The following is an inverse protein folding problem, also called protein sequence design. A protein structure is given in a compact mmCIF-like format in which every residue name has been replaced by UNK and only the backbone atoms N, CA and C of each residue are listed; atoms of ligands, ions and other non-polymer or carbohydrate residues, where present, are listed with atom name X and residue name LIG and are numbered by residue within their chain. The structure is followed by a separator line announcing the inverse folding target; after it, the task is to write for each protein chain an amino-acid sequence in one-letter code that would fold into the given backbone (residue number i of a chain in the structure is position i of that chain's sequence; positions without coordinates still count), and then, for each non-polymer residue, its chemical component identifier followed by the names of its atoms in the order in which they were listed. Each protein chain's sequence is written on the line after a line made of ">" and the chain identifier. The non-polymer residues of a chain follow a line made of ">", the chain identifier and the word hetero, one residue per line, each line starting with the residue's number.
data_IF_337492378130
#
_entry.id   IF_337492378130
#
_cell.length_a   1.000
_cell.length_b   1.000
_cell.length_c   1.000
_cell.angle_alpha   90.00
_cell.angle_beta   90.00
_cell.angle_gamma   90.00
#
_symmetry.space_group_name_H-M   'P 1'
#
loop_
_entity.id
_entity.type
_entity.pdbx_description
1 polymer ?
#
# COMPACT_ATOMS: atom_id res chain seq x y z
N UNK A 1 -25.69 13.74 -6.88
CA UNK A 1 -24.92 12.37 -6.59
C UNK A 1 -24.00 12.72 -5.33
N UNK A 2 -24.77 11.70 -4.66
CA UNK A 2 -23.95 11.09 -3.84
C UNK A 2 -22.62 11.04 -3.85
N UNK A 3 -21.38 11.62 -3.13
CA UNK A 3 -20.54 11.65 -3.31
C UNK A 3 -20.16 9.92 -2.65
N UNK A 4 -19.12 9.22 -2.80
CA UNK A 4 -18.90 7.77 -2.69
C UNK A 4 -18.25 8.52 -0.91
N UNK A 5 -18.56 7.39 0.16
CA UNK A 5 -17.68 7.49 1.19
C UNK A 5 -16.38 7.37 1.53
N UNK A 6 -15.62 8.38 1.86
CA UNK A 6 -14.29 8.25 1.99
C UNK A 6 -13.78 7.68 2.80
N UNK A 7 -12.67 6.60 2.53
CA UNK A 7 -11.86 5.81 3.81
C UNK A 7 -10.23 6.65 3.54
N UNK A 8 -9.70 6.47 4.91
CA UNK A 8 -8.71 7.14 4.85
C UNK A 8 -7.93 5.72 5.06
N UNK A 9 -6.87 5.51 4.60
CA UNK A 9 -5.85 3.98 4.39
C UNK A 9 -4.73 4.47 4.76
N UNK A 10 -4.27 3.68 6.72
CA UNK A 10 -2.97 3.48 6.68
C UNK A 10 -2.30 2.35 6.63
N UNK A 11 -1.89 2.65 5.30
CA UNK A 11 -1.03 1.16 4.61
C UNK A 11 0.58 1.15 4.53
N UNK A 12 1.46 0.61 4.73
CA UNK A 12 3.11 1.37 4.47
C UNK A 12 3.31 1.07 3.68
N UNK A 13 3.83 1.37 2.75
CA UNK A 13 4.41 1.71 0.95
C UNK A 13 5.51 0.37 1.02
N UNK A 14 5.59 0.00 0.60
CA UNK A 14 6.77 -0.84 0.15
C UNK A 14 7.66 -1.72 0.72
N UNK A 15 8.02 -2.25 1.81
CA UNK A 15 8.94 -3.05 2.35
C UNK A 15 8.52 -4.61 2.73
N UNK A 16 7.29 -4.84 3.11
CA UNK A 16 6.58 -6.12 3.35
C UNK A 16 5.77 -6.42 2.46
N UNK A 17 5.63 -8.18 1.29
CA UNK A 17 5.17 -8.29 0.14
C UNK A 17 3.19 -9.24 0.99
N UNK A 18 3.48 -8.49 2.52
CA UNK A 18 2.34 -8.93 3.08
C UNK A 18 1.17 -7.78 2.23
N UNK A 19 -0.28 -8.59 2.47
CA UNK A 19 -1.68 -8.20 2.10
C UNK A 19 -1.17 -6.76 1.85
N UNK A 20 -1.68 -5.88 0.94
CA UNK A 20 -1.95 -4.52 1.06
C UNK A 20 -3.63 -4.37 0.97
N UNK A 21 -3.72 -3.17 1.41
CA UNK A 21 -5.26 -2.87 2.16
C UNK A 21 -6.32 -2.98 0.66
N UNK A 22 -5.57 -2.32 -0.59
CA UNK A 22 -5.65 -2.46 -1.93
C UNK A 22 -6.61 -3.32 -2.83
N UNK A 23 -5.92 -4.49 -2.28
CA UNK A 23 -5.98 -5.78 -2.47
C UNK A 23 -7.62 -6.47 -1.87
N UNK A 24 -8.19 -5.82 -0.67
CA UNK A 24 -9.89 -5.23 -0.50
C UNK A 24 -10.30 -5.24 -1.24
N UNK A 25 -10.09 -4.58 -2.47
CA UNK A 25 -10.84 -3.73 -3.72
C UNK A 25 -12.18 -2.97 -2.66
N UNK A 26 -11.95 -2.52 -1.81
CA UNK A 26 -12.92 -1.60 -1.03
C UNK A 26 -13.54 -0.89 -2.16
N UNK A 27 -13.01 -0.18 -3.23
CA UNK A 27 -13.55 1.09 -4.16
C UNK A 27 -14.55 0.07 -4.87
N UNK A 28 -14.12 -0.70 -5.12
CA UNK A 28 -15.47 -1.90 -6.35
C UNK A 28 -16.48 -1.42 -5.56
N UNK A 29 -16.64 -1.58 -3.79
CA UNK A 29 -18.00 -1.61 -3.46
C UNK A 29 -18.46 -0.23 -2.51
N UNK A 30 -18.01 0.36 -3.68
CA UNK A 30 -18.22 2.36 -3.88
C UNK A 30 -17.96 3.18 -2.56
N UNK A 31 -16.56 2.93 -2.24
CA UNK A 31 -15.98 3.71 -1.39
C UNK A 31 -14.90 4.27 -2.18
N UNK A 32 -14.67 5.62 -2.07
CA UNK A 32 -13.44 6.15 -2.31
C UNK A 32 -12.31 6.16 -1.29
N UNK A 33 -11.09 5.01 -1.54
CA UNK A 33 -9.88 4.71 -0.86
C UNK A 33 -8.89 6.25 -0.83
N UNK A 34 -8.13 6.81 -0.08
CA UNK A 34 -7.37 7.58 0.40
C UNK A 34 -5.74 6.97 1.64
N UNK A 35 -5.09 6.93 0.46
CA UNK A 35 -3.51 6.68 1.19
C UNK A 35 -3.39 7.55 2.00
N UNK A 36 -2.82 7.32 3.37
CA UNK A 36 -2.24 8.73 4.15
C UNK A 36 -0.98 9.21 4.28
N UNK A 37 -0.28 7.50 4.28
CA UNK A 37 0.62 7.31 4.28
C UNK A 37 1.59 7.59 2.92
N UNK A 38 2.77 8.67 2.94
CA UNK A 38 3.46 9.22 1.66
C UNK A 38 4.83 9.44 2.33
N UNK A 39 5.26 8.82 1.15
CA UNK A 39 7.64 9.38 0.85
C UNK A 39 7.46 10.47 1.03
N UNK A 40 8.47 10.93 1.26
CA UNK A 40 9.48 10.68 1.96
C UNK A 40 8.07 10.46 4.00
N UNK A 41 8.43 9.40 4.63
CA UNK A 41 7.58 10.08 5.76
C UNK A 41 8.29 11.02 6.71
N UNK A 42 7.26 11.73 7.51
CA UNK A 42 7.95 12.98 8.61
C UNK A 42 9.03 11.97 9.58
N UNK A 43 9.54 13.31 10.38
CA UNK A 43 10.29 12.96 11.75
C UNK A 43 9.82 12.82 12.68
N UNK A 44 8.50 12.53 12.98
CA UNK A 44 8.14 12.35 13.97
C UNK A 44 8.30 11.40 14.35
N UNK A 45 8.44 10.78 15.99
CA UNK A 45 9.07 10.19 17.05
C UNK A 45 7.90 9.17 18.04
N UNK A 46 6.76 10.10 18.11
CA UNK A 46 5.74 9.83 18.96
C UNK A 46 4.75 9.56 17.70
N UNK A 47 3.43 8.56 17.87
CA UNK A 47 2.40 8.47 17.15
C UNK A 47 1.58 9.44 17.37
N UNK A 48 1.66 10.48 18.50
CA UNK A 48 0.61 11.53 18.80
C UNK A 48 1.30 12.42 17.67
N UNK A 49 2.72 12.63 17.58
CA UNK A 49 2.99 13.82 17.13
C UNK A 49 3.08 13.52 15.61
N UNK A 50 3.24 11.82 14.93
CA UNK A 50 3.46 12.04 13.69
C UNK A 50 1.78 12.02 13.14
N UNK A 51 0.86 11.91 13.75
CA UNK A 51 -0.63 12.08 13.44
C UNK A 51 -0.81 13.61 13.44
N UNK A 52 -0.38 14.40 14.02
CA UNK A 52 -0.31 15.53 14.01
C UNK A 52 0.20 16.17 12.42
N UNK A 53 0.96 15.89 12.50
CA UNK A 53 2.40 15.97 11.58
C UNK A 53 1.46 15.60 9.90
N UNK A 54 1.14 14.50 9.78
CA UNK A 54 0.06 13.88 8.74
C UNK A 54 -1.13 14.94 8.22
N UNK A 55 -1.94 15.42 9.23
CA UNK A 55 -3.07 15.57 9.73
C UNK A 55 -2.66 17.21 9.04
N UNK A 56 -1.59 17.50 9.61
CA UNK A 56 -1.22 19.30 8.72
C UNK A 56 -0.94 19.41 8.04
N UNK A 57 -0.14 18.26 7.03
CA UNK A 57 0.35 18.10 5.49
C UNK A 57 -0.76 18.00 4.91
N UNK A 58 -1.81 17.09 4.99
CA UNK A 58 -2.49 16.77 3.86
C UNK A 58 -4.49 17.33 4.40
N UNK A 59 -4.67 17.92 5.59
CA UNK A 59 -5.82 18.23 6.08
C UNK A 59 -6.70 17.70 5.12
N UNK A 60 -6.99 15.87 5.62
CA UNK A 60 -8.34 15.65 4.78
C UNK A 60 -9.81 16.01 5.53
N UNK A 61 -10.46 15.37 4.67
CA UNK A 61 -11.58 15.65 5.19
C UNK A 61 -12.36 14.52 5.97
N UNK A 62 -13.07 14.57 6.80
CA UNK A 62 -13.41 13.90 7.39
C UNK A 62 -14.38 12.31 6.62
N UNK A 63 -12.93 11.26 7.16
CA UNK A 63 -13.65 9.99 6.09
C UNK A 63 -14.76 9.24 6.96
N UNK A 64 -15.42 7.98 6.53
CA UNK A 64 -16.60 7.68 6.94
C UNK A 64 -16.12 6.60 8.00
N UNK A 65 -14.59 5.56 7.75
CA UNK A 65 -13.91 5.05 8.50
C UNK A 65 -12.12 5.27 7.88
N UNK A 66 -11.33 5.20 9.44
CA UNK A 66 -10.19 4.96 8.55
C UNK A 66 -9.80 3.13 8.76
N UNK A 67 -8.95 2.75 8.10
CA UNK A 67 -8.51 1.75 8.15
C UNK A 67 -7.13 1.66 8.28
N UNK A 68 -6.44 0.59 9.11
CA UNK A 68 -5.07 -0.15 8.96
C UNK A 68 -4.82 -1.16 9.24
N UNK A 69 -3.38 -1.30 8.74
CA UNK A 69 -2.51 -2.73 8.86
C UNK A 69 -1.76 -2.96 9.60
N UNK A 70 -1.52 -4.04 10.49
CA UNK A 70 -0.15 -4.37 11.21
C UNK A 70 -0.10 -3.31 12.52
N UNK A 71 1.41 -2.71 12.03
CA UNK A 71 1.91 -1.57 13.32
C UNK A 71 1.43 0.05 13.09
N UNK A 72 0.20 0.06 11.53
CA UNK A 72 -0.12 1.33 11.19
C UNK A 72 -1.17 1.35 12.81
N UNK A 73 -1.91 0.47 13.61
CA UNK A 73 -3.09 0.73 13.85
C UNK A 73 -2.94 1.67 15.25
N UNK A 74 -1.79 1.99 16.21
CA UNK A 74 -1.73 3.48 16.73
C UNK A 74 -2.33 4.04 16.29
N UNK A 75 -1.41 4.18 14.82
CA UNK A 75 -1.24 6.00 14.34
C UNK A 75 -2.76 6.07 13.53
N UNK A 76 -3.15 5.07 13.64
CA UNK A 76 -5.04 4.90 13.07
C UNK A 76 -5.93 5.43 14.32
N UNK A 77 -5.50 5.41 15.61
CA UNK A 77 -6.15 5.41 16.11
C UNK A 77 -6.08 6.87 16.70
N UNK A 78 -4.87 7.71 16.71
CA UNK A 78 -4.41 9.06 16.91
C UNK A 78 -4.75 9.74 16.02
N UNK A 79 -5.01 9.65 14.25
CA UNK A 79 -5.80 10.35 13.21
C UNK A 79 -7.13 10.07 13.46
N UNK A 80 -7.66 9.52 13.90
CA UNK A 80 -9.05 9.11 14.10
C UNK A 80 -9.75 10.06 15.20
N UNK A 81 -8.91 10.22 16.27
CA UNK A 81 -9.05 11.48 17.30
C UNK A 81 -8.84 12.94 16.44
N UNK A 82 -8.07 13.05 15.69
CA UNK A 82 -7.94 14.08 15.28
C UNK A 82 -9.01 14.79 14.22
N UNK A 83 -9.74 13.51 13.57
CA UNK A 83 -10.53 13.62 12.35
C UNK A 83 -11.89 13.47 13.14
N UNK A 84 -11.47 13.08 14.21
CA UNK A 84 -13.20 13.04 15.15
C UNK A 84 -13.62 15.05 15.45
N UNK A 85 -15.34 15.08 15.83
CA UNK A 85 -15.61 15.94 15.48
C UNK A 85 -17.35 16.25 15.81
N UNK A 86 -17.91 17.17 16.16
CA UNK A 86 -19.47 17.36 16.20
C UNK A 86 -20.16 15.95 16.04
N UNK A 87 -20.02 15.44 14.98
CA UNK A 87 -20.22 14.25 14.24
C UNK A 87 -20.16 12.88 14.90
N UNK A 88 -19.70 13.19 16.12
CA UNK A 88 -19.10 11.54 16.66
C UNK A 88 -17.70 11.06 16.51
N UNK A 89 -16.94 10.03 16.56
CA UNK A 89 -15.97 9.67 16.90
C UNK A 89 -16.11 9.16 15.04
N UNK A 90 -14.87 8.35 14.78
CA UNK A 90 -14.83 7.80 13.61
C UNK A 90 -14.07 6.71 13.33
N UNK A 91 -15.42 5.74 12.78
CA UNK A 91 -15.25 4.34 13.20
C UNK A 91 -13.17 3.82 12.14
N UNK A 92 -13.20 2.52 13.21
CA UNK A 92 -11.91 2.11 12.64
C UNK A 92 -11.76 0.77 12.12
N UNK A 93 -11.19 0.41 11.40
CA UNK A 93 -10.92 -0.90 11.03
C UNK A 93 -9.43 -1.10 10.95
N UNK A 94 -9.41 -2.16 11.63
CA UNK A 94 -7.88 -2.72 11.87
C UNK A 94 -7.36 -3.96 11.75
N UNK A 95 -6.70 -4.16 10.58
CA UNK A 95 -6.24 -5.32 9.96
C UNK A 95 -4.96 -6.12 10.56
N UNK A 96 -5.24 -7.12 11.08
CA UNK A 96 -3.76 -7.69 12.04
C UNK A 96 -3.19 -7.43 12.50
N UNK A 97 -3.72 -6.41 13.73
CA UNK A 97 -2.93 -5.26 14.53
C UNK A 97 -2.02 -5.73 15.07
N UNK A 98 -0.82 -5.39 15.28
CA UNK A 98 -0.28 -5.82 16.27
C UNK A 98 0.95 -4.80 17.37
N UNK A 99 0.99 -4.60 18.14
CA UNK A 99 2.13 -3.58 19.32
C UNK A 99 3.53 -4.18 18.30
N UNK A 100 4.06 -2.89 18.04
CA UNK A 100 5.53 -2.78 17.99
C UNK A 100 6.30 -2.85 19.14
N UNK A 101 7.15 -4.45 19.66
CA UNK A 101 7.78 -3.97 20.71
C UNK A 101 9.61 -3.34 20.56
N UNK A 102 10.03 -3.20 21.15
CA UNK A 102 11.46 -2.73 21.05
C UNK A 102 12.37 -3.88 20.37
N UNK A 103 11.92 -5.08 20.42
CA UNK A 103 12.54 -6.33 19.98
C UNK A 103 12.37 -6.51 18.36
N UNK A 104 10.88 -5.99 17.41
CA UNK A 104 10.27 -5.91 16.40
C UNK A 104 11.55 -4.57 16.19
N UNK A 105 12.12 -3.83 16.41
CA UNK A 105 12.99 -2.34 16.28
C UNK A 105 14.31 -3.04 16.27
N UNK A 106 14.54 -3.45 16.85
CA UNK A 106 15.95 -4.22 16.97
C UNK A 106 16.13 -5.34 15.90
N UNK A 107 15.00 -6.08 15.23
CA UNK A 107 15.00 -7.35 14.26
C UNK A 107 14.88 -6.23 13.54
N UNK A 108 13.91 -5.13 13.05
CA UNK A 108 14.53 -4.61 11.88
C UNK A 108 15.46 -3.80 11.50
N UNK A 109 15.85 -3.26 12.16
CA UNK A 109 17.72 -2.52 12.41
C UNK A 109 18.44 -3.70 11.88
N UNK A 110 18.31 -4.91 12.54
CA UNK A 110 19.63 -5.47 12.11
C UNK A 110 19.16 -6.32 10.72
N UNK A 111 18.00 -6.44 10.29
CA UNK A 111 18.10 -6.89 9.16
C UNK A 111 18.18 -5.21 7.97
N UNK A 112 18.14 -3.79 8.29
CA UNK A 112 18.51 -3.15 7.37
C UNK A 112 19.76 -3.10 7.74
N UNK A 113 20.58 -2.88 8.66
CA UNK A 113 22.24 -3.62 8.99
C UNK A 113 22.44 -4.43 7.60
N UNK A 114 22.32 -5.76 7.66
CA UNK A 114 22.76 -6.69 6.75
C UNK A 114 21.78 -6.59 5.46
N UNK A 115 20.95 -5.71 5.22
CA UNK A 115 20.61 -5.50 3.64
C UNK A 115 21.64 -4.17 2.99
N UNK A 116 21.60 -3.59 3.90
CA UNK A 116 22.80 -2.05 3.14
C UNK A 116 24.36 -2.72 3.59
N UNK A 117 24.80 -3.59 4.36
CA UNK A 117 26.33 -3.98 4.47
C UNK A 117 26.37 -5.26 3.00
N UNK A 118 25.30 -5.74 2.52
CA UNK A 118 25.41 -6.78 1.10
C UNK A 118 26.60 -7.75 1.70
N UNK A 119 26.93 -8.32 0.59
CA UNK A 119 27.73 -9.38 0.67
C UNK A 119 29.05 -8.72 0.12
N UNK A 120 29.77 -7.78 1.12
CA UNK A 120 30.67 -6.86 0.90
C UNK A 120 32.20 -7.80 1.06
N UNK A 121 32.97 -8.22 0.56
CA UNK A 121 34.23 -8.71 1.15
C UNK A 121 35.12 -8.00 1.95
N UNK A 122 35.79 -8.58 2.93
CA UNK A 122 36.80 -8.23 3.53
C UNK A 122 36.59 -6.63 4.49
N UNK A 123 35.78 -6.18 4.97
CA UNK A 123 35.32 -4.66 4.90
C UNK A 123 35.33 -4.95 6.78
N UNK A 124 35.61 -3.75 7.38
CA UNK A 124 35.81 -3.83 8.65
C UNK A 124 34.56 -2.98 9.30
N UNK A 125 33.51 -3.84 9.99
CA UNK A 125 31.84 -3.78 10.57
C UNK A 125 32.22 -2.32 11.63
N UNK A 126 31.74 -1.16 11.61
CA UNK A 126 31.43 -0.60 12.58
C UNK A 126 30.66 -1.53 13.59
N UNK A 127 30.64 -1.63 14.74
CA UNK A 127 30.16 -2.24 15.69
C UNK A 127 28.56 -1.39 15.59
N UNK A 128 27.62 -2.94 15.74
CA UNK A 128 26.05 -2.03 15.73
C UNK A 128 25.48 -0.87 17.04
N UNK A 129 24.91 -0.13 16.42
CA UNK A 129 24.00 0.94 17.59
C UNK A 129 23.36 0.16 18.16
N UNK A 130 23.46 1.07 19.69
CA UNK A 130 22.39 0.32 20.71
C UNK A 130 21.06 0.96 20.87
N UNK A 131 20.07 0.39 19.78
CA UNK A 131 18.45 1.02 19.67
C UNK A 131 18.36 0.62 21.01
N UNK A 132 18.28 -0.41 21.80
CA UNK A 132 17.75 -0.51 23.14
C UNK A 132 17.80 1.13 23.83
N UNK A 133 19.15 1.73 24.10
CA UNK A 133 19.72 2.64 24.58
C UNK A 133 19.02 3.76 24.08
N UNK A 134 18.97 3.74 22.19
CA UNK A 134 18.00 4.90 21.64
C UNK A 134 16.79 5.77 21.69
N UNK A 135 16.65 3.90 22.25
CA UNK A 135 14.86 3.90 22.75
C UNK A 135 14.35 5.02 24.07
N UNK A 136 16.03 5.11 24.70
CA UNK A 136 15.31 6.15 25.83
C UNK A 136 15.89 7.88 25.23
N UNK A 137 16.21 7.85 24.27
CA UNK A 137 16.23 9.69 23.46
C UNK A 137 15.94 9.77 22.20
N UNK A 138 15.00 9.00 22.05
CA UNK A 138 14.71 9.15 20.33
C UNK A 138 14.62 10.20 19.40
N UNK A 139 14.78 11.52 19.83
CA UNK A 139 15.24 12.60 19.43
C UNK A 139 16.29 12.58 19.05
N UNK A 140 17.76 11.72 18.99
CA UNK A 140 18.51 11.54 18.39
C UNK A 140 18.50 10.49 17.63
N UNK A 141 17.41 9.46 17.85
CA UNK A 141 17.43 8.10 16.53
C UNK A 141 17.55 8.23 15.20
N UNK A 142 16.83 9.35 14.76
CA UNK A 142 16.81 9.91 13.61
C UNK A 142 18.40 10.10 12.72
N UNK A 143 19.00 10.93 13.72
CA UNK A 143 20.21 11.30 13.45
C UNK A 143 21.83 10.37 13.29
N UNK A 144 21.58 9.65 14.82
CA UNK A 144 22.53 8.63 14.69
C UNK A 144 22.17 7.62 13.45
N UNK A 145 20.54 6.77 13.70
CA UNK A 145 20.56 6.17 12.39
C UNK A 145 20.71 5.94 10.86
N UNK A 146 20.83 7.41 10.71
CA UNK A 146 20.88 7.95 9.45
C UNK A 146 22.62 7.97 9.41
N UNK A 147 23.55 8.11 10.16
CA UNK A 147 24.34 8.35 9.96
C UNK A 147 25.23 7.13 9.72
N UNK A 148 25.02 6.18 11.12
CA UNK A 148 25.25 4.44 11.18
C UNK A 148 25.11 4.22 9.52
N UNK A 149 23.87 4.10 8.95
CA UNK A 149 23.80 3.11 7.56
C UNK A 149 24.10 4.00 6.52
N UNK A 150 24.87 5.31 6.53
CA UNK A 150 25.31 6.07 5.49
C UNK A 150 26.73 5.35 5.70
N UNK A 151 27.34 5.38 6.65
CA UNK A 151 28.46 5.07 7.03
C UNK A 151 28.81 3.68 6.29
N UNK A 152 27.66 2.61 6.33
CA UNK A 152 27.95 1.34 6.41
C UNK A 152 27.83 0.88 5.25
N UNK A 153 26.92 1.95 4.13
CA UNK A 153 26.36 2.18 2.64
C UNK A 153 28.01 2.58 1.94
N UNK A 154 28.37 3.45 2.58
CA UNK A 154 29.86 3.92 1.96
C UNK A 154 31.16 2.86 2.41
N UNK A 155 31.03 2.40 2.99
CA UNK A 155 32.01 0.99 3.30
C UNK A 155 31.99 -0.19 2.44
N UNK A 156 30.58 -0.73 2.43
CA UNK A 156 30.08 -1.73 1.38
C UNK A 156 30.88 -1.38 -0.25
N UNK A 157 30.26 -0.33 -0.71
CA UNK A 157 30.45 0.24 -1.95
C UNK A 157 31.48 0.25 -2.19
N UNK A 158 32.42 0.94 -1.45
CA UNK A 158 34.06 1.27 -1.35
C UNK A 158 34.77 -0.68 -1.27
N UNK A 159 34.34 -1.24 -0.74
CA UNK A 159 34.48 -2.68 -1.23
C UNK A 159 34.66 -3.28 -2.48
N UNK A 160 33.44 -2.81 -3.13
CA UNK A 160 32.90 -3.03 -4.44
C UNK A 160 33.63 -2.32 -5.51
N UNK A 161 34.66 -1.65 -5.17
CA UNK A 161 35.51 -0.52 -5.74
C UNK A 161 34.98 0.85 -6.48
N UNK A 162 33.83 1.04 -5.62
CA UNK A 162 33.54 2.65 -5.99
C UNK A 162 34.24 3.76 -4.78
N UNK A 163 35.07 3.68 -4.75
CA UNK A 163 35.76 4.53 -3.71
C UNK A 163 36.14 5.83 -3.88
N UNK A 164 36.20 6.05 -5.25
CA UNK A 164 36.38 7.32 -6.00
C UNK A 164 35.29 8.03 -6.92
N UNK A 165 33.99 6.99 -6.93
CA UNK A 165 32.75 7.60 -7.63
C UNK A 165 31.96 8.63 -6.55
N UNK A 166 31.25 9.66 -7.00
CA UNK A 166 30.53 10.09 -6.35
C UNK A 166 29.30 9.35 -6.22
N UNK A 167 29.03 8.42 -4.74
CA UNK A 167 27.85 7.77 -4.37
C UNK A 167 27.25 7.90 -3.54
N UNK A 168 26.65 9.37 -3.49
CA UNK A 168 26.17 10.14 -2.35
C UNK A 168 24.47 10.33 -2.86
N UNK A 169 24.10 10.37 -3.89
CA UNK A 169 22.60 9.91 -4.63
C UNK A 169 22.39 8.38 -3.99
N UNK A 170 22.99 7.63 -4.68
CA UNK A 170 23.09 6.18 -4.31
C UNK A 170 22.68 5.57 -2.92
N UNK A 171 23.37 6.54 -1.87
CA UNK A 171 23.47 5.89 -0.51
C UNK A 171 22.39 6.75 0.04
N UNK A 172 21.89 8.10 -0.35
CA UNK A 172 21.18 8.66 0.22
C UNK A 172 19.54 7.96 -0.51
N UNK A 173 19.59 7.29 -1.53
CA UNK A 173 18.37 6.88 -1.88
C UNK A 173 17.99 5.21 -1.32
N UNK A 174 19.21 4.76 -1.40
CA UNK A 174 19.04 3.30 -0.08
C UNK A 174 18.32 3.83 1.32
N UNK A 175 19.43 4.44 2.02
CA UNK A 175 19.16 5.11 3.28
C UNK A 175 18.26 5.78 3.67
N UNK A 176 17.55 6.52 2.76
CA UNK A 176 16.06 7.06 3.28
C UNK A 176 15.07 6.55 3.41
N UNK A 177 14.76 5.12 2.33
CA UNK A 177 13.76 4.51 2.82
C UNK A 177 13.93 3.50 4.16
N UNK A 178 15.46 3.19 5.00
CA UNK A 178 15.38 2.34 5.81
C UNK A 178 14.96 3.29 6.92
N UNK A 179 15.54 4.30 6.68
CA UNK A 179 15.59 5.58 8.08
C UNK A 179 14.01 5.92 8.47
N UNK A 180 13.03 5.85 7.13
CA UNK A 180 11.54 6.11 7.19
C UNK A 180 11.18 4.85 7.84
N UNK A 181 11.75 4.03 7.39
CA UNK A 181 10.62 2.50 7.69
C UNK A 181 10.94 2.28 9.21
N UNK A 182 12.31 2.28 9.65
CA UNK A 182 12.66 2.58 11.27
C UNK A 182 12.01 3.74 12.24
N UNK A 183 11.59 5.37 11.81
CA UNK A 183 11.16 5.65 11.74
C UNK A 183 9.78 5.33 12.27
N UNK A 184 9.15 4.91 11.39
CA UNK A 184 7.82 4.90 11.69
C UNK A 184 7.70 3.61 12.77
N UNK A 185 8.13 2.17 12.50
CA UNK A 185 8.08 1.59 13.70
C UNK A 185 8.73 2.15 15.43
N UNK A 186 9.51 2.83 15.48
CA UNK A 186 10.01 3.85 16.90
C UNK A 186 8.34 4.79 16.65
N UNK A 187 7.94 5.79 15.80
CA UNK A 187 6.57 6.22 16.08
C UNK A 187 5.68 5.52 16.67
N UNK A 188 5.69 4.20 16.46
CA UNK A 188 4.56 3.02 16.62
C UNK A 188 5.13 2.75 18.01
N UNK A 189 5.86 2.76 18.37
CA UNK A 189 6.12 1.79 19.94
C UNK A 189 6.04 2.78 20.83
N UNK A 190 6.57 4.12 20.69
CA UNK A 190 6.72 5.14 21.78
C UNK A 190 5.10 5.85 22.21
N UNK A 191 5.36 6.68 23.01
CA UNK A 191 3.73 7.44 24.20
C UNK A 191 3.16 6.20 23.97
N UNK A 192 1.89 6.23 25.01
CA UNK A 192 0.45 5.72 25.51
C UNK A 192 -0.01 5.86 23.99
N UNK A 193 -0.67 4.35 23.78
CA UNK A 193 -1.18 4.25 22.46
C UNK A 193 -2.98 4.54 22.95
N UNK A 194 -3.40 5.57 22.33
CA UNK A 194 -4.93 5.83 22.86
C UNK A 194 -5.66 5.01 22.15
N UNK A 195 -6.92 4.55 23.13
CA UNK A 195 -7.77 4.15 22.68
C UNK A 195 -9.13 4.57 21.68
N UNK A 196 -8.76 3.93 20.88
CA UNK A 196 -10.59 3.98 19.96
C UNK A 196 -11.14 4.77 20.26
N UNK A 197 -11.79 5.61 20.20
CA UNK A 197 -13.25 6.73 21.07
C UNK A 197 -14.89 5.77 20.30
N UNK A 198 -14.26 5.67 18.94
CA UNK A 198 -15.54 4.70 18.70
C UNK A 198 -15.71 3.61 18.23
N UNK A 199 -16.78 3.16 17.07
CA UNK A 199 -16.49 1.76 16.69
C UNK A 199 -15.86 1.10 16.05
N UNK A 200 -15.04 0.12 16.61
CA UNK A 200 -13.49 -0.48 16.03
C UNK A 200 -13.80 -2.01 15.58
N UNK A 201 -13.97 -2.10 14.39
CA UNK A 201 -13.33 -3.86 14.16
C UNK A 201 -11.73 -4.24 13.80
N UNK A 202 -11.76 -5.44 14.50
CA UNK A 202 -10.43 -5.84 14.41
C UNK A 202 -10.23 -7.14 13.05
N UNK A 203 -10.27 -7.27 12.49
CA UNK A 203 -9.65 -9.27 11.60
C UNK A 203 -8.36 -9.38 11.69
N UNK A 204 -8.37 -10.46 11.96
CA UNK A 204 -6.82 -11.07 12.27
C UNK A 204 -7.08 -12.47 11.46
N UNK A 205 -5.61 -12.45 11.22
CA UNK A 205 -5.34 -14.00 10.93
C UNK A 205 -5.83 -15.33 11.65
N UNK A 206 -5.60 -16.67 11.06
CA UNK A 206 -5.69 -17.51 11.81
C UNK A 206 -4.20 -17.93 13.46
N UNK A 207 -3.55 -17.31 12.74
CA UNK A 207 -2.17 -17.65 13.56
C UNK A 207 -1.80 -16.20 14.62
N UNK A 208 -2.80 -15.35 14.58
CA UNK A 208 -2.62 -14.31 15.46
C UNK A 208 -3.18 -14.40 17.11
N UNK A 209 -2.33 -14.08 17.59
CA UNK A 209 -2.00 -14.37 19.20
C UNK A 209 -3.20 -13.64 20.04
N UNK A 210 -3.77 -12.67 19.95
CA UNK A 210 -5.05 -12.29 20.77
C UNK A 210 -4.88 -10.48 20.21
N UNK A 211 -6.40 -10.37 20.55
CA UNK A 211 -6.79 -8.64 20.14
C UNK A 211 -6.50 -7.51 20.54
N UNK A 212 -6.93 -6.52 20.10
CA UNK A 212 -6.33 -5.27 19.57
C UNK A 212 -6.72 -4.34 21.37
N UNK A 213 -6.88 -5.14 21.98
CA UNK A 213 -7.30 -4.69 23.50
C UNK A 213 -5.99 -4.08 24.39
N UNK A 214 -4.84 -4.25 23.74
CA UNK A 214 -3.58 -3.45 24.33
C UNK A 214 -3.59 -1.59 23.96
N UNK A 215 -4.54 -1.36 22.66
CA UNK A 215 -5.20 -0.05 22.84
C UNK A 215 -6.40 0.49 23.21
N UNK A 216 -6.91 -0.40 24.10
CA UNK A 216 -7.86 -0.36 24.97
C UNK A 216 -9.24 0.29 24.44
N UNK A 217 -9.65 -0.27 23.46
CA UNK A 217 -10.93 0.19 22.77
C UNK A 217 -11.93 -0.51 23.84
N UNK A 218 -12.71 0.23 23.80
CA UNK A 218 -13.92 -0.16 24.67
C UNK A 218 -15.54 -0.84 23.35
N UNK A 219 -15.69 -0.36 22.62
CA UNK A 219 -16.39 -0.70 21.55
C UNK A 219 -15.68 -1.66 20.28
N UNK A 220 -15.01 -2.95 20.65
CA UNK A 220 -14.01 -3.61 19.39
C UNK A 220 -15.05 -4.86 19.40
N UNK A 221 -14.95 -4.82 18.22
CA UNK A 221 -15.63 -6.88 17.33
C UNK A 221 -14.25 -7.04 16.75
N UNK A 222 -14.15 -8.40 17.32
CA UNK A 222 -12.62 -9.31 16.28
C UNK A 222 -13.51 -10.39 15.37
N UNK A 223 -13.11 -9.97 14.15
CA UNK A 223 -13.55 -11.14 13.56
C UNK A 223 -11.74 -12.13 12.98
N UNK A 224 -12.23 -13.46 13.17
CA UNK A 224 -10.94 -14.35 13.17
C UNK A 224 -11.47 -14.91 11.49
N UNK A 225 -10.47 -15.13 10.74
CA UNK A 225 -10.48 -15.23 9.27
C UNK A 225 -9.40 -16.64 9.34
N UNK A 226 -9.64 -17.65 8.75
CA UNK A 226 -9.13 -18.95 8.46
C UNK A 226 -8.23 -18.89 7.53
N UNK A 227 -7.32 -17.65 7.29
CA UNK A 227 -6.09 -17.76 6.65
C UNK A 227 -4.78 -17.55 7.41
N UNK A 228 -3.71 -17.22 6.44
CA UNK A 228 -2.54 -16.75 6.57
C UNK A 228 -2.61 -15.07 6.62
N UNK A 229 -1.56 -14.56 7.79
CA UNK A 229 -1.67 -13.20 7.63
C UNK A 229 -1.36 -12.47 6.76
N UNK A 230 -0.19 -13.30 5.21
CA UNK A 230 -0.23 -12.49 4.01
C UNK A 230 -0.99 -12.75 3.12
N UNK A 231 -2.37 -13.35 3.31
CA UNK A 231 -3.54 -13.61 2.74
C UNK A 231 -4.40 -13.04 3.50
N UNK A 232 -4.59 -11.81 4.27
CA UNK A 232 -5.27 -11.82 5.01
C UNK A 232 -6.42 -10.31 4.12
N UNK A 233 -5.86 -9.88 3.57
CA UNK A 233 -6.27 -8.25 2.92
C UNK A 233 -7.23 -8.94 1.02
N UNK A 234 -6.43 -9.61 0.99
CA UNK A 234 -7.05 -10.58 -0.34
C UNK A 234 -8.00 -11.87 0.05
N UNK A 235 -8.51 -11.92 1.01
CA UNK A 235 -9.69 -12.76 1.77
C UNK A 235 -10.99 -12.42 1.66
N UNK A 236 -11.49 -13.25 1.17
CA UNK A 236 -12.99 -13.04 0.80
C UNK A 236 -13.80 -12.76 2.25
N UNK A 237 -13.75 -13.59 3.05
CA UNK A 237 -14.58 -13.67 4.29
C UNK A 237 -13.91 -12.34 5.22
N UNK A 238 -12.76 -12.16 4.84
CA UNK A 238 -12.35 -10.49 5.94
C UNK A 238 -12.86 -9.37 5.12
N UNK A 239 -12.94 -9.39 4.10
CA UNK A 239 -13.19 -8.48 2.70
C UNK A 239 -15.09 -8.26 3.10
N UNK A 240 -15.74 -9.18 3.29
CA UNK A 240 -16.89 -9.56 3.91
C UNK A 240 -17.43 -8.48 5.63
N UNK A 241 -16.67 -9.13 6.38
CA UNK A 241 -16.74 -8.62 7.19
C UNK A 241 -16.34 -6.79 7.65
N UNK A 242 -15.51 -6.66 7.12
CA UNK A 242 -15.04 -5.11 6.46
C UNK A 242 -16.11 -4.40 6.00
N UNK A 243 -16.47 -5.14 5.37
CA UNK A 243 -17.54 -4.16 4.51
C UNK A 243 -19.18 -4.16 5.23
N UNK A 244 -18.94 -5.36 5.74
CA UNK A 244 -20.21 -5.34 6.90
C UNK A 244 -20.16 -4.32 7.47
N UNK A 245 -18.98 -3.80 8.21
CA UNK A 245 -18.93 -3.18 9.38
C UNK A 245 -19.25 -1.93 9.02
N UNK A 246 -18.30 -1.55 7.91
CA UNK A 246 -18.70 -0.17 7.23
C UNK A 246 -19.75 0.25 6.62
N UNK A 247 -20.99 -0.67 6.28
CA UNK A 247 -22.17 -0.74 6.27
C UNK A 247 -23.17 -0.37 7.58
N UNK A 248 -22.62 -1.13 8.43
CA UNK A 248 -23.48 -0.82 9.50
C UNK A 248 -22.78 0.70 9.96
N UNK A 249 -21.40 1.44 10.01
CA UNK A 249 -21.36 2.45 10.33
C UNK A 249 -21.84 3.43 9.82
N UNK A 250 -22.05 3.46 8.05
CA UNK A 250 -22.70 4.07 7.37
C UNK A 250 -24.12 4.23 7.35
N UNK A 251 -24.88 3.33 7.60
CA UNK A 251 -26.03 2.62 7.69
C UNK A 251 -27.14 3.11 9.29
N UNK A 252 -25.70 3.77 9.65
CA UNK A 252 -26.56 4.40 11.19
C UNK A 252 -26.91 5.65 10.98
N UNK A 253 -27.48 6.43 9.41
CA UNK A 253 -28.41 6.87 9.15
C UNK A 253 -29.82 6.22 8.55
N UNK A 254 -30.76 6.96 8.69
CA UNK A 254 -32.44 6.05 8.72
C UNK A 254 -32.40 5.53 7.79
N UNK A 255 -32.18 4.19 7.01
CA UNK A 255 -32.91 3.43 5.57
C UNK A 255 -34.17 4.37 4.32
N UNK A 256 -33.56 4.18 3.63
CA UNK A 256 -34.64 4.22 2.78
C UNK A 256 -33.79 3.51 1.25
N UNK A 257 -34.63 2.34 1.11
CA UNK A 257 -34.84 2.06 -0.76
C UNK A 257 -34.17 1.62 -1.75
N UNK A 258 -33.58 0.81 -2.25
CA UNK A 258 -33.22 0.24 -3.41
C UNK A 258 -32.13 0.34 -4.10
N UNK A 259 -31.47 -0.26 -4.72
CA UNK A 259 -31.88 -1.89 -5.16
C UNK A 259 -30.72 -2.14 -5.93
N UNK A 260 -30.78 -3.89 -6.26
CA UNK A 260 -29.29 -4.67 -7.24
C UNK A 260 -29.08 -4.25 -8.14
N UNK A 261 -27.89 -4.20 -8.58
CA UNK A 261 -27.33 -4.43 -10.45
C UNK A 261 -25.82 -4.56 -10.74
N UNK A 262 -25.51 -5.90 -11.24
CA UNK A 262 -24.23 -5.99 -11.59
C UNK A 262 -23.98 -6.07 -12.51
N UNK A 263 -22.87 -5.45 -13.58
CA UNK A 263 -22.43 -5.34 -14.92
C UNK A 263 -21.38 -6.11 -15.48
N UNK A 264 -21.21 -6.88 -16.51
CA UNK A 264 -20.45 -7.78 -17.41
C UNK A 264 -20.86 -7.42 -18.49
N UNK A 265 -19.61 -7.74 -19.58
CA UNK A 265 -18.95 -7.74 -20.83
C UNK A 265 -20.21 -7.76 -21.80
N UNK A 266 -20.97 -6.51 -21.76
CA UNK A 266 -22.01 -6.18 -23.02
C UNK A 266 -20.79 -4.76 -23.24
N UNK A 267 -20.44 -4.50 -22.85
CA UNK A 267 -19.81 -3.06 -23.10
C UNK A 267 -19.07 -3.00 -24.45
N UNK A 268 -18.19 -4.14 -24.92
CA UNK A 268 -17.18 -4.39 -25.87
C UNK A 268 -17.39 -3.78 -27.49
N UNK A 269 -17.29 -2.94 -28.14
CA UNK A 269 -17.89 -2.36 -29.29
C UNK A 269 -16.88 -2.55 -30.51
N UNK A 270 -15.92 -2.55 -30.39
CA UNK A 270 -14.98 -2.91 -31.53
C UNK A 270 -14.12 -4.46 -32.06
N UNK A 271 -13.96 -4.55 -33.13
CA UNK A 271 -13.01 -6.19 -33.17
C UNK A 271 -11.51 -6.13 -32.74
N UNK A 272 -11.00 -4.68 -32.37
CA UNK A 272 -10.01 -4.85 -31.90
C UNK A 272 -9.91 -5.16 -30.21
N UNK A 273 -10.64 -4.01 -29.89
CA UNK A 273 -11.48 -4.64 -28.10
C UNK A 273 -11.87 -5.77 -27.90
N UNK A 274 -12.22 -6.81 -28.45
CA UNK A 274 -13.23 -7.91 -28.94
C UNK A 274 -11.42 -8.96 -28.62
N UNK A 275 -10.58 -8.31 -29.63
CA UNK A 275 -9.34 -9.62 -29.91
C UNK A 275 -8.44 -9.19 -28.52
N UNK A 276 -8.28 -7.52 -28.14
CA UNK A 276 -7.72 -7.48 -26.83
C UNK A 276 -8.18 -8.04 -25.76
N UNK A 277 -9.49 -8.17 -25.42
CA UNK A 277 -9.87 -8.61 -24.37
C UNK A 277 -9.89 -9.87 -24.10
N UNK A 278 -9.73 -10.85 -25.32
CA UNK A 278 -9.37 -12.36 -25.02
C UNK A 278 -7.88 -12.35 -24.93
N UNK A 279 -7.00 -11.37 -25.24
CA UNK A 279 -5.73 -11.33 -25.64
C UNK A 279 -5.32 -10.85 -24.04
N UNK A 280 -6.28 -10.32 -23.33
CA UNK A 280 -5.96 -9.84 -21.77
C UNK A 280 -6.26 -11.04 -21.15
N UNK A 281 -7.80 -11.47 -21.02
CA UNK A 281 -8.19 -12.94 -20.20
C UNK A 281 -7.26 -14.05 -20.65
N UNK A 282 -6.43 -14.28 -21.23
CA UNK A 282 -5.40 -15.17 -21.72
C UNK A 282 -3.98 -15.17 -20.64
N UNK A 283 -3.86 -14.07 -21.52
CA UNK A 283 -2.24 -13.72 -20.14
C UNK A 283 -2.89 -13.48 -18.97
N UNK A 284 -3.47 -12.67 -18.60
CA UNK A 284 -3.49 -12.03 -17.22
C UNK A 284 -4.84 -13.09 -16.39
N UNK A 285 -5.51 -14.44 -16.89
CA UNK A 285 -6.02 -15.79 -16.65
C UNK A 285 -7.34 -15.15 -16.14
N UNK A 286 -7.83 -14.26 -16.24
CA UNK A 286 -9.42 -13.67 -15.79
C UNK A 286 -10.15 -14.10 -16.70
N UNK A 287 -11.79 -14.74 -16.41
CA UNK A 287 -12.72 -14.98 -17.23
C UNK A 287 -12.91 -13.88 -18.29
N UNK A 288 -13.36 -13.03 -17.84
CA UNK A 288 -13.63 -11.57 -18.83
C UNK A 288 -13.42 -10.69 -18.70
N UNK A 289 -12.51 -9.46 -19.44
CA UNK A 289 -12.17 -8.03 -19.31
C UNK A 289 -13.42 -7.32 -19.84
N UNK A 290 -13.31 -6.49 -19.45
CA UNK A 290 -14.60 -5.20 -19.31
C UNK A 290 -13.90 -4.27 -20.42
N UNK A 291 -14.54 -3.18 -21.02
CA UNK A 291 -13.92 -2.09 -22.23
C UNK A 291 -13.08 -1.30 -21.69
N UNK A 292 -13.56 -0.98 -20.06
CA UNK A 292 -13.37 0.28 -19.19
C UNK A 292 -11.98 -0.40 -17.98
N UNK A 293 -11.72 -1.93 -18.63
CA UNK A 293 -10.93 -2.76 -17.31
C UNK A 293 -9.17 -1.68 -17.35
N UNK A 294 -8.84 -1.64 -16.29
CA UNK A 294 -7.39 -1.83 -16.62
C UNK A 294 -6.05 -3.19 -16.71
N UNK A 295 -5.56 -2.73 -17.15
CA UNK A 295 -4.30 -4.31 -17.37
C UNK A 295 -3.97 -4.20 -16.09
N UNK A 296 -3.32 -3.48 -15.27
CA UNK A 296 -2.75 -3.54 -13.84
C UNK A 296 -3.45 -3.69 -13.04
N UNK A 297 -5.06 -2.96 -13.21
CA UNK A 297 -5.80 -3.42 -12.20
C UNK A 297 -6.31 -4.91 -12.23
N UNK A 298 -6.55 -5.70 -13.25
CA UNK A 298 -6.81 -6.79 -13.36
C UNK A 298 -5.65 -7.41 -13.19
N UNK A 299 -4.41 -7.28 -12.51
CA UNK A 299 -3.42 -7.80 -12.17
C UNK A 299 -1.91 -8.61 -12.92
N UNK A 300 -2.10 -7.72 -14.04
CA UNK A 300 -0.80 -7.14 -15.15
C UNK A 300 0.15 -7.01 -14.27
N UNK A 301 1.21 -7.13 -14.60
CA UNK A 301 2.73 -6.89 -14.20
C UNK A 301 3.25 -6.64 -15.47
N UNK A 302 4.68 -6.19 -14.81
CA UNK A 302 5.77 -5.79 -16.32
C UNK A 302 6.21 -7.07 -17.28
N UNK A 303 6.23 -8.27 -16.57
CA UNK A 303 6.23 -9.20 -17.37
C UNK A 303 5.19 -9.84 -18.21
N UNK A 304 3.81 -9.95 -17.23
CA UNK A 304 3.08 -10.23 -18.54
C UNK A 304 2.40 -9.30 -19.48
N UNK A 305 2.59 -7.70 -19.17
CA UNK A 305 2.90 -6.51 -20.13
C UNK A 305 3.71 -6.79 -21.67
N UNK A 306 5.08 -7.49 -21.33
CA UNK A 306 6.13 -7.80 -22.17
C UNK A 306 5.28 -8.56 -22.67
N UNK A 307 4.42 -10.23 -22.08
CA UNK A 307 3.92 -11.31 -23.07
C UNK A 307 2.98 -10.54 -23.78
N UNK A 308 1.94 -9.97 -23.25
CA UNK A 308 0.51 -8.64 -24.13
C UNK A 308 1.38 -8.37 -25.60
N UNK A 309 2.09 -7.39 -25.28
CA UNK A 309 3.24 -6.32 -26.35
C UNK A 309 3.70 -7.31 -27.23
N UNK A 310 4.29 -8.44 -27.02
CA UNK A 310 4.93 -9.33 -28.02
C UNK A 310 3.72 -10.52 -28.79
N UNK A 311 2.36 -10.59 -28.24
CA UNK A 311 1.77 -10.98 -28.76
C UNK A 311 0.66 -10.12 -29.86
N UNK A 312 0.60 -8.72 -29.14
CA UNK A 312 -0.37 -7.83 -29.96
C UNK A 312 0.50 -7.62 -31.26
N UNK A 313 1.99 -7.28 -30.96
CA UNK A 313 2.72 -6.98 -32.31
C UNK A 313 2.64 -8.07 -33.25
N UNK A 314 2.96 -9.34 -33.04
CA UNK A 314 2.42 -10.49 -34.06
C UNK A 314 0.81 -10.72 -34.69
N UNK A 315 -0.13 -10.07 -33.75
CA UNK A 315 -1.33 -10.29 -34.29
C UNK A 315 -1.90 -8.68 -35.27
N UNK A 316 -1.35 -7.98 -34.80
CA UNK A 316 -1.48 -6.97 -36.03
C UNK A 316 -0.45 -5.96 -36.26
N UNK A 317 0.46 -6.45 -36.66
CA UNK A 317 1.91 -6.23 -37.39
C UNK A 317 2.43 -4.96 -36.86
N UNK A 318 2.35 -4.51 -35.47
CA UNK A 318 2.40 -3.02 -35.70
C UNK A 318 3.68 -2.77 -34.30
N UNK A 319 3.84 -1.67 -34.68
CA UNK A 319 5.04 -1.11 -33.25
C UNK A 319 4.46 -1.02 -32.09
N UNK A 320 4.52 -2.14 -31.37
CA UNK A 320 3.39 -1.61 -30.11
C UNK A 320 4.23 -1.79 -28.30
N UNK A 321 4.90 -1.25 -27.69
CA UNK A 321 5.94 -1.19 -26.53
C UNK A 321 4.97 -1.11 -25.55
N UNK A 322 5.75 -1.59 -24.55
CA UNK A 322 5.24 -1.59 -23.08
C UNK A 322 5.30 -0.46 -22.48
N UNK A 323 5.80 1.00 -22.92
CA UNK A 323 5.63 1.75 -22.34
C UNK A 323 4.50 2.21 -22.91
N UNK A 324 3.66 2.17 -24.00
CA UNK A 324 2.36 2.30 -24.84
C UNK A 324 0.82 1.94 -24.09
N UNK A 325 1.63 0.40 -23.17
CA UNK A 325 0.61 -0.05 -22.62
C UNK A 325 0.77 0.92 -21.18
N UNK A 326 1.19 0.89 -20.64
CA UNK A 326 1.88 1.85 -19.24
C UNK A 326 0.82 3.41 -19.63
N UNK A 327 1.30 3.79 -20.66
CA UNK A 327 0.58 5.14 -20.97
C UNK A 327 -0.70 5.05 -21.07
N UNK A 328 -1.22 4.09 -21.86
CA UNK A 328 -2.58 3.74 -21.64
C UNK A 328 -3.61 2.31 -21.34
N UNK A 329 -3.77 2.48 -20.09
CA UNK A 329 -3.94 1.22 -19.37
C UNK A 329 -5.07 0.38 -19.29
N UNK A 330 -6.29 1.13 -19.82
CA UNK A 330 -7.47 0.87 -19.61
C UNK A 330 -7.70 0.59 -21.75
N UNK A 331 -8.60 -1.00 -21.81
CA UNK A 331 -8.92 -1.42 -22.72
C UNK A 331 -9.04 -0.91 -23.57
N UNK A 332 -10.65 -0.30 -23.96
CA UNK A 332 -10.48 0.37 -24.88
C UNK A 332 -9.98 1.60 -25.42
N UNK A 333 -8.98 2.15 -24.86
CA UNK A 333 -7.66 3.33 -24.93
C UNK A 333 -6.41 2.87 -25.59
N UNK A 334 -6.35 1.59 -25.63
CA UNK A 334 -5.54 0.83 -25.77
C UNK A 334 -5.80 0.42 -27.28
N UNK A 335 -6.78 -0.17 -27.09
CA UNK A 335 -7.21 -0.83 -28.79
C UNK A 335 -7.43 0.00 -29.95
N UNK A 336 -7.97 1.46 -29.55
CA UNK A 336 -7.83 2.72 -30.30
C UNK A 336 -6.32 3.15 -30.79
N UNK A 337 -5.42 3.07 -29.80
CA UNK A 337 -4.28 3.36 -30.06
C UNK A 337 -3.69 2.45 -31.13
N UNK A 338 -3.71 1.34 -30.77
CA UNK A 338 -3.68 0.15 -32.04
C UNK A 338 -3.87 0.44 -33.06
N UNK A 339 -5.22 0.45 -33.56
CA UNK A 339 -6.12 0.83 -34.52
C UNK A 339 -5.29 1.90 -35.44
N UNK A 340 -5.02 3.29 -34.55
CA UNK A 340 -3.95 4.11 -35.12
C UNK A 340 -2.74 3.67 -36.15
N UNK A 341 -2.29 2.48 -35.01
CA UNK A 341 -0.98 2.66 -35.70
C UNK A 341 -1.19 1.17 -36.94
N UNK A 342 -2.18 0.20 -36.80
CA UNK A 342 -2.64 0.13 -38.35
C UNK A 342 -2.66 0.57 -39.64
N UNK A 343 -3.51 1.76 -39.07
CA UNK A 343 -3.77 2.84 -40.01
C UNK A 343 -2.54 3.33 -40.73
N UNK A 344 -1.87 3.63 -39.93
CA UNK A 344 -0.38 4.71 -40.37
C UNK A 344 0.49 3.06 -41.28
N UNK A 345 0.19 2.32 -40.64
CA UNK A 345 1.27 1.17 -41.60
C UNK A 345 0.67 0.86 -42.66
N UNK A 346 -0.83 1.53 -43.05
CA UNK A 346 -0.94 0.85 -44.09
C UNK A 346 -0.66 2.16 -45.28
N UNK A 347 -1.02 3.37 -44.76
CA UNK A 347 -0.23 4.61 -45.41
C UNK A 347 0.90 4.97 -45.99
N UNK A 348 2.23 4.04 -45.34
CA UNK A 348 3.47 4.08 -45.30
C UNK A 348 3.98 2.92 -46.65
N UNK A 349 2.85 1.76 -47.26
CA UNK A 349 3.25 1.16 -48.25
C UNK A 349 3.32 1.46 -49.92
N UNK A 350 2.68 2.88 -50.01
CA UNK A 350 2.48 3.30 -51.14
C UNK A 350 3.20 4.35 -51.56
N UNK A 351 4.61 4.30 -51.41
CA UNK A 351 5.79 5.42 -52.19
C UNK A 351 6.71 4.40 -52.70
#
# INVERSE_FOLDING_TARGET
>A
MSANPLLLVLDYPGRRPEAHISEMHLERSGFECRDVLTSPMPTALTTPAYARELYARQRPDRPAALVAYCAAAPLAVAMAALLAGPAGPVPIVLLDPQPTPPSEILHEYHEVVRQVEGRAPNVERPPLLDIEGLLATPETFMARIGEDLRLRAKLALAAFGFDGADVSGPVEGVVGVYVEWLNFLVAAHYDEQPGPSGPTLQVISKGHPADAGWLGATDLRTVRVPCDRPELAANAEARAAVLEFLHDCALSAPADGRGQGQPGQGDLVTDTELALARMWADVLGVDAVGRRDNFFDLGGDSMLATRLVLSARRTWNVEFSVRALVDSPVLMDLAARIDGLTDASAFGRHR
#
